data_IF_997756152907
#
_entry.id   IF_997756152907
#
_cell.length_a   1.000
_cell.length_b   1.000
_cell.length_c   1.000
_cell.angle_alpha   90.00
_cell.angle_beta   90.00
_cell.angle_gamma   90.00
#
_symmetry.space_group_name_H-M   'P 1'
#
loop_
_entity.id
_entity.type
_entity.pdbx_description
1 polymer ?
#
# COMPACT_ATOMS: atom_id res chain seq x y z
N UNK A 1 -7.58 13.58 36.08
CA UNK A 1 -8.56 12.73 34.72
C UNK A 1 -8.75 13.72 33.91
N UNK A 2 -8.19 13.80 32.21
CA UNK A 2 -8.04 15.00 31.40
C UNK A 2 -8.65 14.55 30.01
N UNK A 3 -9.69 14.77 29.63
CA UNK A 3 -10.05 14.48 28.15
C UNK A 3 -9.69 15.32 27.44
N UNK A 4 -8.72 15.30 26.62
CA UNK A 4 -8.21 16.05 25.09
C UNK A 4 -8.93 15.69 23.92
N UNK A 5 -10.25 16.58 23.96
CA UNK A 5 -10.61 16.10 22.66
C UNK A 5 -10.18 17.31 21.50
N UNK A 6 -9.35 17.24 20.85
CA UNK A 6 -9.48 17.87 19.19
C UNK A 6 -7.89 17.49 18.37
N UNK A 7 -9.00 16.37 17.45
CA UNK A 7 -8.36 16.40 16.11
C UNK A 7 -9.55 16.82 15.06
N UNK A 8 -9.01 18.28 14.94
CA UNK A 8 -9.56 19.02 13.08
C UNK A 8 -9.23 17.99 11.92
N UNK A 9 -10.37 16.93 11.60
CA UNK A 9 -9.90 16.69 10.41
C UNK A 9 -10.54 18.06 9.18
N UNK A 10 -9.30 18.39 8.60
CA UNK A 10 -9.10 18.44 7.07
C UNK A 10 -9.41 17.74 6.41
N UNK A 11 -10.11 17.92 5.66
CA UNK A 11 -10.57 17.22 4.31
C UNK A 11 -10.84 18.42 2.68
N UNK A 12 -9.03 18.60 2.11
CA UNK A 12 -9.00 18.92 0.54
C UNK A 12 -10.13 18.57 0.58
N UNK A 13 -11.08 19.21 0.30
CA UNK A 13 -12.19 18.62 -1.17
C UNK A 13 -11.62 19.70 -2.71
N UNK A 14 -11.38 18.40 -3.26
CA UNK A 14 -10.99 19.23 -4.53
C UNK A 14 -12.17 18.86 -5.54
N UNK A 15 -12.23 20.38 -5.45
CA UNK A 15 -13.31 20.45 -6.73
C UNK A 15 -13.34 19.81 -8.13
N UNK A 16 -13.78 18.98 -8.69
CA UNK A 16 -13.75 18.85 -10.15
C UNK A 16 -15.53 19.33 -10.55
N UNK A 17 -15.74 20.61 -11.37
CA UNK A 17 -16.85 20.72 -12.29
C UNK A 17 -16.11 20.33 -13.49
N UNK A 18 -17.13 19.39 -14.53
CA UNK A 18 -17.43 19.52 -16.05
C UNK A 18 -18.55 19.77 -16.30
N UNK A 19 -18.41 21.53 -16.58
CA UNK A 19 -19.54 21.75 -17.49
C UNK A 19 -19.38 21.96 -18.85
N UNK A 20 -20.31 21.28 -19.65
CA UNK A 20 -20.45 21.58 -20.99
C UNK A 20 -21.67 22.73 -21.50
N UNK A 21 -21.64 24.45 -21.40
CA UNK A 21 -22.21 25.03 -22.09
C UNK A 21 -22.61 24.60 -23.91
N UNK A 22 -23.68 24.57 -24.40
CA UNK A 22 -23.25 24.55 -25.89
C UNK A 22 -25.10 24.78 -26.10
N UNK A 23 -25.52 26.01 -26.33
CA UNK A 23 -26.77 26.74 -27.28
C UNK A 23 -27.02 26.31 -28.04
N UNK A 24 -28.00 25.45 -28.85
CA UNK A 24 -28.73 26.26 -29.52
C UNK A 24 -30.38 25.70 -29.33
N UNK A 25 -30.79 27.46 -29.57
CA UNK A 25 -32.44 27.92 -29.64
C UNK A 25 -32.35 27.42 -30.95
N UNK A 26 -33.69 26.65 -30.81
CA UNK A 26 -35.01 26.72 -31.90
C UNK A 26 -36.34 26.89 -31.30
N UNK A 27 -37.28 27.85 -31.64
CA UNK A 27 -38.72 28.06 -30.84
C UNK A 27 -39.52 26.84 -32.12
N UNK A 28 -40.59 26.64 -31.47
CA UNK A 28 -41.49 25.77 -32.25
C UNK A 28 -42.28 25.05 -30.91
N UNK A 29 -43.20 25.59 -30.90
CA UNK A 29 -44.63 25.98 -31.22
C UNK A 29 -45.28 24.52 -30.56
N UNK A 30 -46.60 24.78 -29.39
CA UNK A 30 -47.48 23.74 -28.82
C UNK A 30 -48.38 22.81 -30.20
N UNK A 31 -47.92 21.68 -29.84
CA UNK A 31 -49.41 20.86 -29.36
C UNK A 31 -49.37 19.31 -29.41
N UNK A 32 -50.23 18.69 -28.10
CA UNK A 32 -50.78 17.60 -28.45
C UNK A 32 -50.38 16.57 -27.13
N UNK A 33 -50.89 16.93 -26.50
CA UNK A 33 -51.25 15.72 -25.91
C UNK A 33 -50.96 14.04 -25.97
N UNK A 34 -49.77 13.91 -25.70
CA UNK A 34 -49.56 11.47 -25.59
C UNK A 34 -49.08 11.66 -23.99
N UNK A 35 -50.31 11.39 -23.31
CA UNK A 35 -49.77 10.72 -21.62
C UNK A 35 -49.10 9.11 -22.40
N UNK A 36 -48.18 8.85 -22.22
CA UNK A 36 -47.93 7.32 -22.20
C UNK A 36 -48.33 6.77 -20.98
N UNK A 37 -49.04 6.21 -21.18
CA UNK A 37 -49.41 5.44 -19.52
C UNK A 37 -48.39 4.35 -19.56
N UNK A 38 -47.63 4.74 -18.69
CA UNK A 38 -46.71 3.66 -17.57
C UNK A 38 -47.61 2.38 -17.62
N UNK A 39 -47.30 1.58 -18.48
CA UNK A 39 -47.67 -0.13 -17.91
C UNK A 39 -47.81 -0.39 -16.53
N UNK A 40 -48.39 -0.43 -15.67
CA UNK A 40 -48.35 -0.98 -14.23
C UNK A 40 -47.38 -1.80 -13.44
N UNK A 41 -47.08 -2.93 -14.99
CA UNK A 41 -45.43 -3.69 -14.53
C UNK A 41 -44.87 -2.89 -13.79
N UNK A 42 -43.91 -2.03 -14.44
CA UNK A 42 -43.03 -0.83 -14.41
C UNK A 42 -42.83 0.05 -13.07
N UNK A 43 -44.32 0.62 -12.92
CA UNK A 43 -44.38 1.03 -11.63
C UNK A 43 -44.25 0.64 -10.56
N UNK A 44 -44.24 -0.92 -10.14
CA UNK A 44 -43.84 -1.71 -9.77
C UNK A 44 -42.77 -2.13 -10.00
N UNK A 45 -42.06 -2.74 -10.82
CA UNK A 45 -40.73 -2.90 -10.32
C UNK A 45 -39.74 -1.67 -9.98
N UNK A 46 -40.08 0.28 -9.84
CA UNK A 46 -39.34 0.74 -9.35
C UNK A 46 -40.00 0.93 -8.11
N UNK A 47 -41.28 0.30 -7.74
CA UNK A 47 -41.23 0.70 -6.04
C UNK A 47 -40.68 -0.38 -5.77
N UNK A 48 -40.30 -1.37 -6.27
CA UNK A 48 -39.40 -2.25 -5.75
C UNK A 48 -38.04 -2.47 -5.19
N UNK A 49 -37.91 -1.95 -6.52
CA UNK A 49 -35.99 -1.30 -6.39
C UNK A 49 -35.88 0.18 -5.59
N UNK A 50 -37.22 0.90 -5.44
CA UNK A 50 -36.81 1.94 -3.87
C UNK A 50 -37.20 1.47 -2.46
N UNK A 51 -37.76 0.39 -2.42
CA UNK A 51 -38.12 -0.26 -0.90
C UNK A 51 -36.70 -1.27 -0.77
N UNK A 52 -36.64 -1.58 -1.59
CA UNK A 52 -34.68 -2.53 -1.22
C UNK A 52 -33.83 -1.50 -0.63
N UNK A 53 -33.62 -1.79 0.69
CA UNK A 53 -32.79 -0.98 1.80
C UNK A 53 -31.67 -0.88 0.74
N UNK A 54 -31.32 0.63 0.76
CA UNK A 54 -29.74 0.77 -0.55
C UNK A 54 -28.59 0.01 0.95
N UNK A 55 -28.93 -0.13 2.28
CA UNK A 55 -27.68 -0.53 2.87
C UNK A 55 -27.98 -2.24 2.77
N UNK A 56 -28.41 -2.56 2.60
CA UNK A 56 -28.60 -4.18 2.14
C UNK A 56 -27.51 -4.63 0.57
N UNK A 57 -27.30 -3.60 -0.06
CA UNK A 57 -26.64 -3.95 -1.19
C UNK A 57 -24.94 -3.28 -1.10
N UNK A 58 -24.94 -2.28 -0.28
CA UNK A 58 -23.68 -2.10 0.58
C UNK A 58 -23.08 -2.73 1.70
N UNK A 59 -23.67 -4.10 1.79
CA UNK A 59 -22.79 -5.11 2.69
C UNK A 59 -21.74 -5.83 1.95
N UNK A 60 -20.56 -4.50 1.51
CA UNK A 60 -19.09 -5.24 1.19
C UNK A 60 -18.58 -5.54 2.55
N UNK A 61 -18.57 -6.84 2.60
CA UNK A 61 -17.84 -7.68 3.67
C UNK A 61 -16.38 -7.23 3.78
N UNK A 62 -16.05 -6.39 4.89
CA UNK A 62 -15.30 -5.91 5.08
C UNK A 62 -14.46 -7.22 5.91
N UNK A 63 -13.87 -8.23 5.56
CA UNK A 63 -13.55 -9.29 5.94
C UNK A 63 -12.42 -8.39 6.89
N UNK A 64 -12.69 -8.15 8.43
CA UNK A 64 -11.80 -7.55 9.18
C UNK A 64 -10.33 -8.56 9.51
N UNK A 65 -9.30 -7.96 8.71
CA UNK A 65 -8.66 -8.06 8.46
C UNK A 65 -8.03 -8.85 10.09
N UNK A 66 -7.56 -10.16 9.99
CA UNK A 66 -7.14 -10.78 11.23
C UNK A 66 -5.84 -10.53 11.87
N UNK A 67 -5.37 -10.05 12.77
CA UNK A 67 -3.81 -9.86 12.92
C UNK A 67 -2.78 -11.33 12.88
N UNK A 68 -2.57 -11.68 12.40
CA UNK A 68 -1.54 -12.95 12.04
C UNK A 68 -0.41 -12.05 12.01
N UNK A 69 0.53 -11.97 13.01
CA UNK A 69 2.05 -12.43 12.57
C UNK A 69 2.33 -12.72 11.51
N UNK A 70 3.13 -12.56 10.51
CA UNK A 70 3.93 -13.19 9.77
C UNK A 70 5.51 -13.06 9.71
N UNK A 71 6.54 -14.52 9.24
CA UNK A 71 7.64 -13.81 9.33
C UNK A 71 8.37 -12.98 8.36
N UNK A 72 8.69 -12.27 8.55
CA UNK A 72 9.37 -11.46 7.08
C UNK A 72 10.99 -11.47 7.42
N UNK A 73 11.95 -12.11 6.58
CA UNK A 73 12.76 -12.06 6.06
C UNK A 73 13.88 -11.13 5.44
N UNK A 74 14.44 -10.29 5.80
CA UNK A 74 15.21 -8.91 5.07
C UNK A 74 16.66 -9.09 5.06
N UNK A 75 17.24 -9.29 3.75
CA UNK A 75 18.85 -9.05 3.86
C UNK A 75 19.27 -7.94 3.22
N UNK A 76 20.04 -7.13 3.86
CA UNK A 76 21.31 -6.05 3.17
C UNK A 76 22.59 -6.54 2.81
N UNK A 77 23.00 -6.53 1.42
CA UNK A 77 23.99 -6.56 0.63
C UNK A 77 25.08 -5.60 0.67
N UNK A 78 25.88 -5.31 1.82
CA UNK A 78 26.92 -4.35 0.86
C UNK A 78 28.00 -4.63 0.41
N UNK A 79 27.83 -3.70 -0.78
CA UNK A 79 29.29 -3.89 -1.57
C UNK A 79 30.46 -3.48 -1.31
N UNK A 80 30.41 -2.47 -1.16
CA UNK A 80 32.08 -1.46 -1.07
C UNK A 80 31.68 -0.17 0.11
N UNK A 81 30.58 -0.31 0.62
CA UNK A 81 30.41 0.78 1.44
C UNK A 81 31.66 0.52 3.26
N UNK A 82 32.58 0.92 3.30
CA UNK A 82 33.51 0.88 4.00
C UNK A 82 33.39 2.39 5.32
N UNK A 83 33.01 3.24 5.39
CA UNK A 83 32.69 4.56 5.69
C UNK A 83 31.75 4.49 6.43
N UNK A 84 30.82 3.61 6.53
CA UNK A 84 29.55 3.61 7.07
C UNK A 84 29.78 3.27 8.65
N UNK A 85 29.45 4.30 9.87
CA UNK A 85 29.09 3.91 11.41
C UNK A 85 28.61 2.50 11.54
N UNK A 86 26.97 2.49 10.97
CA UNK A 86 25.91 1.53 11.12
C UNK A 86 24.84 1.74 10.27
N UNK A 87 24.57 0.40 9.98
CA UNK A 87 23.26 0.47 9.24
C UNK A 87 21.87 0.44 10.06
N UNK A 88 20.76 1.00 9.78
CA UNK A 88 19.71 1.03 10.29
C UNK A 88 18.53 0.47 9.44
N UNK A 89 18.15 -0.52 10.17
CA UNK A 89 16.97 -1.10 9.57
C UNK A 89 15.29 -0.73 9.95
N UNK A 90 14.71 0.16 9.73
CA UNK A 90 13.51 0.71 10.05
C UNK A 90 12.35 0.11 9.54
N UNK A 91 11.20 -0.53 10.53
CA UNK A 91 10.17 -1.02 9.97
C UNK A 91 9.19 -0.73 10.63
N UNK A 92 8.17 -1.69 10.63
CA UNK A 92 6.90 -1.84 11.21
C UNK A 92 7.09 -2.12 12.47
N UNK A 93 7.09 -1.75 14.09
CA UNK A 93 7.55 -1.95 15.14
C UNK A 93 8.34 -2.56 15.18
N UNK A 94 9.41 -2.47 14.44
CA UNK A 94 10.90 -2.78 14.32
C UNK A 94 12.01 -2.14 14.09
N UNK A 95 12.89 -2.13 14.79
CA UNK A 95 13.79 -1.32 14.49
C UNK A 95 15.34 -2.16 14.54
N UNK A 96 16.49 -2.05 13.58
CA UNK A 96 17.20 -2.88 13.94
C UNK A 96 18.67 -2.27 13.52
N UNK A 97 19.68 -2.09 14.32
CA UNK A 97 21.38 -1.39 14.26
C UNK A 97 21.75 -2.49 13.99
N UNK A 98 22.90 -2.12 13.23
CA UNK A 98 23.49 -3.39 12.91
C UNK A 98 24.92 -2.56 11.88
N UNK A 99 25.85 -3.95 12.11
CA UNK A 99 27.08 -3.93 11.07
C UNK A 99 27.09 -4.66 9.97
N UNK A 100 27.71 -4.04 8.89
CA UNK A 100 27.84 -4.77 7.49
C UNK A 100 29.59 -4.71 7.10
N UNK A 101 30.43 -5.62 7.27
CA UNK A 101 31.53 -5.19 6.60
C UNK A 101 30.91 -5.35 4.90
N UNK A 102 32.44 -4.29 4.16
CA UNK A 102 31.87 -4.22 2.25
C UNK A 102 31.96 -6.15 2.09
N UNK A 103 31.14 -6.40 1.01
CA UNK A 103 31.23 -7.86 0.08
C UNK A 103 30.50 -8.80 0.73
N UNK A 104 30.12 -8.12 1.99
CA UNK A 104 29.33 -8.92 3.58
C UNK A 104 27.52 -8.72 3.36
N UNK A 105 26.98 -9.77 3.80
CA UNK A 105 25.55 -9.58 3.69
C UNK A 105 24.72 -10.12 5.20
N UNK A 106 23.83 -8.94 5.44
CA UNK A 106 23.60 -9.07 6.97
C UNK A 106 21.99 -9.74 6.41
N UNK A 107 21.41 -10.21 7.19
CA UNK A 107 20.10 -11.20 7.36
C UNK A 107 19.34 -11.48 8.42
N UNK A 108 18.48 -10.88 8.54
CA UNK A 108 17.20 -11.33 9.96
C UNK A 108 15.71 -10.99 9.50
N UNK A 109 15.42 -12.13 10.26
CA UNK A 109 13.93 -12.69 10.58
C UNK A 109 12.96 -11.57 11.31
N UNK A 110 12.26 -11.35 10.76
CA UNK A 110 11.85 -10.40 11.74
C UNK A 110 9.82 -11.24 11.54
N UNK A 111 9.42 -10.57 13.18
CA UNK A 111 7.90 -10.88 13.34
C UNK A 111 7.09 -10.05 13.28
N UNK A 112 6.01 -9.83 11.92
CA UNK A 112 5.43 -8.63 11.83
C UNK A 112 4.15 -8.63 11.93
N UNK A 113 3.13 -7.65 12.73
CA UNK A 113 1.93 -7.94 12.69
C UNK A 113 1.23 -7.63 11.39
N UNK A 114 1.54 -6.53 10.62
CA UNK A 114 0.80 -5.65 9.85
C UNK A 114 1.59 -5.30 9.12
N UNK A 115 0.59 -5.10 7.54
CA UNK A 115 1.48 -4.49 6.11
C UNK A 115 2.20 -2.73 6.58
N UNK A 116 3.17 -2.42 6.44
CA UNK A 116 3.87 -0.93 6.60
C UNK A 116 5.14 -1.03 5.70
N UNK A 117 5.95 0.23 6.12
CA UNK A 117 7.13 0.81 5.62
C UNK A 117 8.31 0.26 6.12
N UNK A 118 9.17 -0.60 5.61
CA UNK A 118 10.58 -0.48 5.49
C UNK A 118 11.33 0.43 4.65
N UNK A 119 12.31 0.66 5.57
CA UNK A 119 13.44 2.22 5.11
C UNK A 119 14.79 1.47 5.38
N UNK A 120 15.93 1.25 4.73
CA UNK A 120 17.11 0.96 5.33
C UNK A 120 17.99 2.89 5.65
N UNK A 121 18.55 2.82 6.21
CA UNK A 121 19.64 4.16 6.58
C UNK A 121 20.90 3.98 6.72
N UNK A 122 22.02 4.37 5.94
CA UNK A 122 22.91 4.09 6.45
C UNK A 122 23.65 5.07 7.71
N UNK A 123 24.02 5.60 8.50
CA UNK A 123 25.12 6.70 9.06
C UNK A 123 26.39 6.54 8.77
N UNK A 124 27.19 7.75 8.53
CA UNK A 124 28.66 8.16 8.33
C UNK A 124 28.84 8.85 9.71
N UNK A 125 30.14 8.78 9.81
CA UNK A 125 30.90 9.52 10.92
C UNK A 125 30.45 11.35 11.02
N UNK A 126 30.45 11.86 9.73
CA UNK A 126 30.02 12.74 9.56
C UNK A 126 28.74 13.43 10.41
N UNK A 127 27.87 12.57 10.97
CA UNK A 127 26.35 12.96 11.09
C UNK A 127 25.85 12.88 9.50
N UNK A 128 26.38 12.50 8.39
CA UNK A 128 25.64 12.38 7.53
C UNK A 128 24.31 10.82 7.31
N UNK A 129 23.81 11.14 6.80
CA UNK A 129 22.93 9.99 6.50
C UNK A 129 22.26 9.96 5.27
N UNK A 130 22.44 8.59 4.74
CA UNK A 130 21.65 7.95 3.30
C UNK A 130 20.75 7.37 3.52
N UNK A 131 19.39 7.56 2.75
CA UNK A 131 18.03 6.67 2.71
C UNK A 131 17.61 6.17 1.65
N UNK A 132 17.55 5.03 2.02
CA UNK A 132 16.68 4.35 0.72
C UNK A 132 15.75 4.45 0.24
N UNK A 133 15.11 3.59 -1.00
CA UNK A 133 13.50 3.60 -1.43
C UNK A 133 12.52 2.70 -0.27
N UNK A 134 11.54 3.31 0.29
CA UNK A 134 10.34 3.02 0.96
C UNK A 134 10.11 1.86 0.61
N UNK A 135 9.67 1.01 1.11
CA UNK A 135 9.08 -0.19 0.34
C UNK A 135 7.86 -0.91 1.55
N UNK A 136 6.81 -1.09 0.92
CA UNK A 136 5.77 -1.54 1.47
C UNK A 136 5.73 -3.15 1.58
N UNK A 137 5.22 -3.30 2.49
CA UNK A 137 5.37 -4.87 2.34
C UNK A 137 4.44 -5.41 3.62
N UNK A 138 3.66 -6.14 3.13
CA UNK A 138 2.34 -6.87 4.23
C UNK A 138 2.62 -8.23 3.81
N UNK A 139 1.73 -8.80 4.70
CA UNK A 139 1.67 -10.55 5.00
C UNK A 139 1.95 -11.24 3.43
N UNK A 140 0.72 -10.81 2.07
CA UNK A 140 0.65 -11.32 1.11
C UNK A 140 1.70 -11.18 -0.11
N UNK A 141 2.48 -10.34 0.78
CA UNK A 141 4.13 -10.37 -0.14
C UNK A 141 5.02 -11.53 0.13
N UNK A 142 6.42 -11.43 -0.80
CA UNK A 142 7.30 -12.79 -0.73
C UNK A 142 7.92 -12.61 0.89
N UNK A 143 8.00 -13.49 1.89
CA UNK A 143 8.44 -13.94 2.87
C UNK A 143 9.95 -12.90 2.91
N UNK A 144 10.73 -13.36 1.81
CA UNK A 144 12.45 -12.79 2.18
C UNK A 144 12.74 -11.85 0.37
N UNK A 145 13.28 -10.31 1.19
CA UNK A 145 13.53 -9.29 0.72
C UNK A 145 15.28 -9.12 0.52
N UNK A 146 15.33 -8.82 -0.67
CA UNK A 146 17.14 -8.43 -0.31
C UNK A 146 17.30 -7.07 -0.98
N UNK A 147 18.20 -6.03 -0.57
CA UNK A 147 18.35 -4.63 -0.95
C UNK A 147 19.82 -4.95 -0.98
N UNK A 148 20.68 -4.34 -2.02
CA UNK A 148 22.33 -4.26 -2.30
C UNK A 148 22.37 -2.65 -2.07
N UNK A 149 23.49 -1.71 -1.15
CA UNK A 149 23.72 -1.04 -0.76
C UNK A 149 25.25 -0.92 -1.52
N UNK A 150 25.73 0.30 -1.91
CA UNK A 150 26.75 0.76 -3.32
C UNK A 150 27.05 2.33 -2.98
N UNK A 151 28.47 2.39 -2.27
CA UNK A 151 29.54 3.47 -2.79
C UNK A 151 29.71 3.74 -4.26
N UNK A 152 29.08 4.82 -4.60
CA UNK A 152 29.81 5.55 -5.46
C UNK A 152 30.52 7.01 -4.84
N UNK A 153 31.47 7.40 -5.93
CA UNK A 153 32.53 8.44 -4.78
C UNK A 153 31.57 9.04 -4.91
N UNK A 154 31.74 10.14 -3.23
CA UNK A 154 30.60 11.01 -2.57
C UNK A 154 29.59 10.72 -2.80
N UNK A 155 28.16 9.73 -2.84
CA UNK A 155 27.62 9.40 -2.99
C UNK A 155 26.99 7.98 -2.85
N UNK A 156 26.40 7.48 -1.75
CA UNK A 156 25.59 6.00 -1.84
C UNK A 156 24.33 6.10 -2.36
N UNK A 157 24.33 4.69 -3.03
CA UNK A 157 23.44 4.04 -3.72
C UNK A 157 22.65 3.12 -2.90
N UNK A 158 21.36 2.95 -3.51
CA UNK A 158 20.51 1.91 -3.15
C UNK A 158 20.07 0.93 -4.21
N UNK A 159 20.02 0.30 -4.65
CA UNK A 159 19.19 -0.84 -5.29
C UNK A 159 17.53 -0.67 -4.80
N UNK A 160 16.52 -1.30 -5.79
CA UNK A 160 15.39 -1.58 -5.63
C UNK A 160 15.42 -2.66 -4.57
N UNK A 161 13.92 -2.87 -4.07
CA UNK A 161 13.55 -4.12 -3.17
C UNK A 161 13.90 -5.06 -3.92
N UNK A 162 14.80 -6.30 -4.22
CA UNK A 162 14.44 -7.30 -4.84
C UNK A 162 13.49 -8.62 -3.99
N UNK A 163 12.77 -9.28 -5.03
CA UNK A 163 12.31 -10.29 -3.98
C UNK A 163 12.76 -12.15 -4.37
N UNK A 164 12.93 -12.78 -3.22
CA UNK A 164 14.03 -13.87 -3.24
C UNK A 164 13.15 -14.17 -3.11
N UNK A 165 13.38 -15.26 -4.61
CA UNK A 165 12.06 -16.49 -5.27
C UNK A 165 12.26 -17.63 -3.69
N UNK A 166 10.79 -17.89 -3.13
CA UNK A 166 10.48 -18.64 -2.77
C UNK A 166 10.96 -20.12 -3.28
N UNK A 167 11.56 -21.08 -2.23
CA UNK A 167 11.88 -22.53 -2.49
C UNK A 167 10.58 -22.84 -2.27
N UNK A 168 10.20 -23.02 -3.82
CA UNK A 168 9.25 -24.09 -3.68
C UNK A 168 9.85 -25.78 -3.31
N UNK A 169 9.21 -26.13 -2.20
CA UNK A 169 9.34 -27.35 -2.19
C UNK A 169 9.02 -28.05 -2.96
N UNK A 170 9.50 -28.67 -3.94
CA UNK A 170 9.00 -29.83 -4.90
C UNK A 170 9.01 -31.17 -3.76
N UNK A 171 7.94 -31.40 -3.48
CA UNK A 171 6.96 -32.25 -3.06
C UNK A 171 7.67 -33.72 -4.25
N UNK A 172 9.09 -34.40 -3.71
CA UNK A 172 9.24 -35.54 -4.30
C UNK A 172 8.62 -36.56 -3.31
N UNK A 173 7.47 -37.07 -4.33
CA UNK A 173 7.49 -38.71 -3.79
C UNK A 173 8.43 -39.51 -3.83
N UNK A 174 9.11 -40.08 -3.05
CA UNK A 174 9.21 -41.33 -2.72
C UNK A 174 8.67 -42.49 -3.53
N UNK A 175 9.11 -42.80 -4.17
CA UNK A 175 7.90 -44.11 -5.22
C UNK A 175 9.08 -45.11 -4.61
N UNK A 176 9.32 -46.14 -3.37
CA UNK A 176 9.69 -47.29 -2.76
C UNK A 176 9.20 -48.46 -4.18
#
# INVERSE_FOLDING_TARGET
>A
MSPRNLFKYFLFTNHCHFVPQGLKSCRGEADRSGTTSMSPSWALLLCILAHLPWSALLKRHYRRYRPHNYQLTLSIRNHNVTDARFFRLIGVDNTADFFVAPGKTFTKTYEVSRKGWWTLIVEFPDNKFARSPKKIISRDSYPHWIMEVYYYPGQVGFSEWHKMRRRKYRHYRVID
#
